data_IF_356768806369
#
_entry.id   IF_356768806369
#
_cell.length_a   1.000
_cell.length_b   1.000
_cell.length_c   1.000
_cell.angle_alpha   90.00
_cell.angle_beta   90.00
_cell.angle_gamma   90.00
#
_symmetry.space_group_name_H-M   'P 1'
#
loop_
_entity.id
_entity.type
_entity.pdbx_description
1 polymer ?
#
# COMPACT_ATOMS: atom_id res chain seq x y z
N UNK A 1 10.90 -27.50 27.83
CA UNK A 1 9.78 -26.22 27.01
C UNK A 1 9.99 -26.73 25.35
N UNK A 2 8.09 -26.78 24.83
CA UNK A 2 8.23 -27.35 23.51
C UNK A 2 9.11 -26.20 22.54
N UNK A 3 9.61 -26.86 21.34
CA UNK A 3 9.67 -26.24 20.29
C UNK A 3 9.33 -24.94 19.68
N UNK A 4 8.45 -25.51 19.71
CA UNK A 4 7.13 -23.96 19.79
C UNK A 4 7.06 -22.97 20.36
N UNK A 5 7.47 -23.36 21.47
CA UNK A 5 7.06 -22.21 22.36
C UNK A 5 8.22 -20.92 22.75
N UNK A 6 9.40 -21.99 22.01
CA UNK A 6 10.96 -21.70 22.24
C UNK A 6 11.23 -20.58 20.89
N UNK A 7 10.23 -21.13 19.78
CA UNK A 7 10.37 -20.14 18.56
C UNK A 7 9.28 -18.78 18.62
N UNK A 8 8.11 -19.10 19.44
CA UNK A 8 7.27 -18.38 19.79
C UNK A 8 7.71 -17.05 20.49
N UNK A 9 8.52 -17.68 21.47
CA UNK A 9 9.18 -15.83 21.93
C UNK A 9 10.14 -15.49 21.13
N UNK A 10 11.24 -16.32 20.76
CA UNK A 10 12.25 -15.63 20.21
C UNK A 10 11.20 -14.71 18.87
N UNK A 11 10.35 -14.85 18.25
CA UNK A 11 9.60 -14.09 17.58
C UNK A 11 9.27 -13.16 18.29
N UNK A 12 8.65 -13.23 19.11
CA UNK A 12 8.26 -12.33 20.28
C UNK A 12 9.16 -10.97 20.73
N UNK A 13 10.43 -11.46 20.50
CA UNK A 13 11.62 -10.80 20.98
C UNK A 13 12.45 -9.62 20.29
N UNK A 14 12.66 -10.73 18.75
CA UNK A 14 12.63 -10.28 17.24
C UNK A 14 11.42 -8.94 17.55
N UNK A 15 10.60 -9.09 17.24
CA UNK A 15 9.24 -8.27 16.72
C UNK A 15 9.50 -6.83 17.53
N UNK A 16 9.25 -7.66 18.96
CA UNK A 16 9.73 -6.39 20.44
C UNK A 16 10.82 -5.43 19.87
N UNK A 17 11.83 -6.40 19.65
CA UNK A 17 13.45 -5.00 19.08
C UNK A 17 13.03 -4.72 17.88
N UNK A 18 12.22 -5.29 16.69
CA UNK A 18 11.87 -4.35 15.37
C UNK A 18 10.82 -3.64 15.69
N UNK A 19 9.86 -3.39 16.83
CA UNK A 19 8.50 -2.54 16.80
C UNK A 19 9.63 -1.02 17.63
N UNK A 20 10.41 -1.36 18.93
CA UNK A 20 11.39 -0.08 19.53
C UNK A 20 12.45 -0.12 18.63
N UNK A 21 13.24 -0.42 17.64
CA UNK A 21 13.81 0.35 16.65
C UNK A 21 13.26 1.14 15.74
N UNK A 22 12.04 0.55 15.23
CA UNK A 22 11.32 1.45 14.49
C UNK A 22 10.78 3.02 15.23
N UNK A 23 10.22 2.71 16.65
CA UNK A 23 9.85 4.18 17.43
C UNK A 23 10.75 4.68 17.62
N UNK A 24 12.38 4.13 17.87
CA UNK A 24 13.63 4.96 18.08
C UNK A 24 13.73 5.78 16.62
N UNK A 25 13.50 4.61 15.89
CA UNK A 25 14.53 5.64 14.31
C UNK A 25 12.68 6.56 14.25
N UNK A 26 11.71 6.48 14.62
CA UNK A 26 11.37 7.77 14.36
C UNK A 26 11.33 8.94 15.36
N UNK A 27 11.50 8.79 16.76
CA UNK A 27 11.57 9.41 17.51
C UNK A 27 13.06 10.18 16.67
N UNK A 28 14.31 9.54 16.19
CA UNK A 28 15.37 10.35 16.14
C UNK A 28 15.05 10.50 14.63
N UNK A 29 14.09 10.33 13.71
CA UNK A 29 14.06 11.27 12.86
C UNK A 29 13.40 12.84 12.99
N UNK A 30 12.22 12.67 14.26
CA UNK A 30 11.65 13.81 14.59
C UNK A 30 12.91 14.96 15.40
N UNK A 31 13.92 14.24 16.02
CA UNK A 31 14.57 15.12 16.92
C UNK A 31 15.66 15.62 15.93
N UNK A 32 16.20 14.84 14.62
CA UNK A 32 16.79 15.53 13.80
C UNK A 32 16.21 16.62 12.40
N UNK A 33 15.27 16.21 11.94
CA UNK A 33 14.10 16.40 11.12
C UNK A 33 14.29 18.28 11.89
N UNK A 34 13.62 18.79 13.16
CA UNK A 34 13.86 19.88 14.17
C UNK A 34 15.23 20.85 14.04
N UNK A 35 16.32 19.75 13.57
CA UNK A 35 17.50 20.36 13.76
C UNK A 35 18.35 20.86 11.95
N UNK A 36 17.59 20.04 11.13
CA UNK A 36 18.36 20.03 9.97
C UNK A 36 17.45 19.87 8.69
N UNK A 37 17.15 20.97 7.55
CA UNK A 37 15.98 21.34 6.49
C UNK A 37 16.36 20.21 5.76
N UNK A 38 17.02 19.72 5.25
CA UNK A 38 17.33 18.62 4.56
C UNK A 38 16.44 17.54 5.20
N UNK A 39 16.88 17.13 6.29
CA UNK A 39 16.36 15.80 7.04
C UNK A 39 14.54 16.14 7.46
N UNK A 40 14.12 17.24 7.47
CA UNK A 40 13.14 17.86 7.85
C UNK A 40 12.34 17.45 6.63
N UNK A 41 12.84 17.53 4.94
CA UNK A 41 11.97 17.46 3.76
C UNK A 41 12.47 15.96 3.52
N UNK A 42 13.07 15.12 4.08
CA UNK A 42 13.09 13.80 4.13
C UNK A 42 12.22 13.18 4.51
N UNK A 43 12.38 13.35 6.24
CA UNK A 43 11.13 13.33 6.93
C UNK A 43 9.49 13.30 6.28
N UNK A 44 9.13 14.01 6.35
CA UNK A 44 7.72 15.01 5.77
C UNK A 44 7.44 14.33 4.10
N UNK A 45 8.48 14.39 3.27
CA UNK A 45 8.68 13.21 2.21
C UNK A 45 8.27 12.00 2.70
N UNK A 46 9.11 11.63 3.13
CA UNK A 46 8.51 9.80 3.83
C UNK A 46 7.34 9.68 4.36
N UNK A 47 6.86 10.76 5.29
CA UNK A 47 5.77 10.38 5.55
C UNK A 47 4.62 10.55 4.93
N UNK A 48 4.51 11.47 4.01
CA UNK A 48 3.78 11.97 3.39
C UNK A 48 3.44 10.47 2.11
N UNK A 49 4.52 9.83 1.90
CA UNK A 49 4.93 8.98 0.49
C UNK A 49 3.99 7.21 1.19
N UNK A 50 4.39 7.24 2.53
CA UNK A 50 3.73 6.26 3.05
C UNK A 50 2.20 6.53 3.79
N UNK A 51 1.79 7.13 4.03
CA UNK A 51 0.27 8.17 4.18
C UNK A 51 -0.25 8.01 2.93
N UNK A 52 0.17 7.92 1.71
CA UNK A 52 -0.75 7.77 0.25
C UNK A 52 -0.73 5.97 0.28
N UNK A 53 0.45 6.12 0.51
CA UNK A 53 0.21 4.25 -0.08
C UNK A 53 -0.14 3.43 0.92
N UNK A 54 -0.49 3.82 2.25
CA UNK A 54 -1.32 3.06 3.17
C UNK A 54 -2.79 3.21 2.77
N UNK A 55 -3.65 3.84 2.19
CA UNK A 55 -4.76 4.16 1.31
C UNK A 55 -4.72 2.89 0.48
N UNK A 56 -4.03 2.72 -0.29
CA UNK A 56 -3.61 1.64 -1.56
C UNK A 56 -3.31 0.38 -0.65
N UNK A 57 -2.29 0.04 0.27
CA UNK A 57 -2.20 -1.00 0.86
C UNK A 57 -3.93 -1.44 1.67
N UNK A 58 -3.99 -0.59 2.05
CA UNK A 58 -5.63 -1.39 2.87
C UNK A 58 -6.70 -1.42 2.08
N UNK A 59 -6.17 -0.72 0.51
CA UNK A 59 -7.63 -0.78 -0.52
C UNK A 59 -7.46 -1.94 -1.04
N UNK A 60 -6.14 -2.55 -2.02
CA UNK A 60 -6.24 -3.45 -2.78
C UNK A 60 -6.02 -4.45 -1.84
N UNK A 61 -5.70 -4.52 -0.29
CA UNK A 61 -5.70 -5.70 0.30
C UNK A 61 -7.08 -6.18 1.30
N UNK A 62 -7.86 -5.54 0.94
CA UNK A 62 -9.49 -5.78 1.62
C UNK A 62 -10.30 -6.40 0.56
N UNK A 63 -10.14 -5.75 -0.96
CA UNK A 63 -10.85 -5.95 -2.15
C UNK A 63 -9.94 -7.16 -2.51
N UNK A 64 -8.87 -8.07 -2.17
CA UNK A 64 -8.40 -9.06 -2.01
C UNK A 64 -8.91 -9.99 -1.18
N UNK A 65 -8.89 -9.88 0.20
CA UNK A 65 -9.36 -10.97 1.14
C UNK A 65 -11.00 -10.78 -0.01
N UNK A 66 -12.06 -9.33 0.23
CA UNK A 66 -13.14 -9.63 0.08
C UNK A 66 -13.77 -10.81 -1.19
N UNK A 67 -12.67 -10.56 -1.93
CA UNK A 67 -12.89 -11.24 -3.34
C UNK A 67 -12.51 -12.28 -3.04
N UNK A 68 -11.37 -13.29 -2.38
CA UNK A 68 -11.34 -14.29 -2.03
C UNK A 68 -12.42 -15.06 -0.79
N UNK A 69 -12.79 -14.51 0.01
CA UNK A 69 -14.38 -14.71 0.25
C UNK A 69 -15.72 -14.97 -0.35
N UNK A 70 -15.61 -14.14 -1.42
CA UNK A 70 -16.61 -14.32 -2.30
C UNK A 70 -16.59 -15.85 -3.48
N UNK A 71 -15.29 -15.85 -3.58
CA UNK A 71 -14.84 -17.18 -4.26
C UNK A 71 -15.02 -18.55 -3.86
N UNK A 72 -14.55 -18.63 -2.18
CA UNK A 72 -14.72 -19.56 -1.01
C UNK A 72 -16.26 -19.75 -0.80
N UNK A 73 -17.41 -18.70 -1.45
CA UNK A 73 -18.42 -18.73 -0.64
C UNK A 73 -19.17 -18.64 0.59
N UNK A 74 -17.91 -17.56 1.17
CA UNK A 74 -18.42 -17.20 2.48
C UNK A 74 -19.44 -16.24 2.46
N UNK A 75 -20.48 -15.90 2.99
CA UNK A 75 -21.10 -14.88 3.48
C UNK A 75 -20.55 -13.52 3.00
N UNK A 76 -21.00 -12.51 2.76
CA UNK A 76 -20.30 -11.09 1.94
C UNK A 76 -21.01 -10.20 2.24
N UNK A 77 -21.54 -9.46 3.67
CA UNK A 77 -22.74 -8.42 3.47
C UNK A 77 -22.19 -7.24 2.28
N UNK A 78 -23.66 -7.34 1.71
CA UNK A 78 -23.75 -6.50 0.60
C UNK A 78 -23.28 -4.74 0.88
N UNK A 79 -24.00 -4.88 2.31
CA UNK A 79 -24.61 -2.86 2.86
C UNK A 79 -22.87 -2.49 3.30
N UNK A 80 -21.87 -3.83 3.52
CA UNK A 80 -20.74 -3.07 3.86
C UNK A 80 -19.89 -2.95 2.32
N UNK A 81 -20.15 -3.44 1.78
CA UNK A 81 -19.43 -3.20 0.37
C UNK A 81 -20.15 -1.93 -0.62
N UNK A 82 -21.64 -1.67 -0.30
CA UNK A 82 -22.28 -0.65 -1.25
C UNK A 82 -21.53 0.76 -0.23
N UNK A 83 -21.12 0.38 1.32
CA UNK A 83 -20.62 2.27 2.28
C UNK A 83 -18.99 1.85 1.24
N UNK A 84 -18.42 1.10 0.51
CA UNK A 84 -17.25 0.72 0.62
C UNK A 84 -17.01 1.59 -1.38
N UNK A 85 -18.10 1.98 -1.65
CA UNK A 85 -18.01 1.93 -3.31
C UNK A 85 -18.25 3.37 -3.71
N UNK A 86 -18.58 4.04 -2.92
CA UNK A 86 -18.36 5.65 -2.72
C UNK A 86 -19.07 6.40 -4.09
N UNK A 87 -20.21 5.17 -4.76
CA UNK A 87 -20.66 5.80 -5.79
C UNK A 87 -22.49 6.14 -5.31
N UNK A 88 -23.07 6.46 -5.82
CA UNK A 88 -24.62 7.09 -5.56
C UNK A 88 -25.07 5.54 -5.10
N UNK A 89 -26.08 5.27 -3.90
CA UNK A 89 -26.49 4.49 -3.98
C UNK A 89 -28.13 3.78 -4.24
N UNK A 90 -28.62 4.40 -5.22
CA UNK A 90 -29.21 3.85 -6.50
C UNK A 90 -29.26 3.75 -7.42
N UNK A 91 -27.45 3.68 -7.99
CA UNK A 91 -26.71 2.82 -9.70
C UNK A 91 -26.76 1.65 -8.64
N UNK A 92 -26.18 1.35 -7.37
CA UNK A 92 -25.30 0.14 -6.81
C UNK A 92 -26.38 -0.77 -6.61
N UNK A 93 -27.13 -0.33 -5.59
CA UNK A 93 -27.87 -0.70 -4.90
C UNK A 93 -28.37 -2.69 -5.55
N UNK A 94 -28.72 -2.38 -6.71
CA UNK A 94 -29.28 -3.77 -7.46
C UNK A 94 -27.87 -4.55 -8.45
N UNK A 95 -27.05 -4.00 -7.53
CA UNK A 95 -25.57 -4.73 -8.61
C UNK A 95 -24.94 -6.07 -7.74
N UNK A 96 -24.82 -6.80 -7.88
CA UNK A 96 -24.08 -8.09 -7.97
C UNK A 96 -22.88 -7.89 -6.84
N UNK A 97 -22.74 -8.54 -6.05
CA UNK A 97 -21.38 -8.09 -5.29
C UNK A 97 -20.35 -8.71 -6.07
N UNK A 98 -19.86 -9.47 -7.21
CA UNK A 98 -19.02 -9.24 -8.11
C UNK A 98 -18.87 -7.78 -8.79
N UNK A 99 -20.03 -7.28 -9.04
CA UNK A 99 -19.78 -6.18 -9.96
C UNK A 99 -19.39 -5.06 -8.84
N UNK A 100 -20.02 -4.86 -7.45
CA UNK A 100 -19.31 -4.08 -6.46
C UNK A 100 -17.86 -4.13 -6.07
N UNK A 101 -17.90 -5.61 -5.99
CA UNK A 101 -16.52 -5.36 -5.46
C UNK A 101 -14.94 -5.12 -7.04
N UNK A 102 -15.61 -5.17 -8.07
CA UNK A 102 -15.19 -4.71 -9.52
C UNK A 102 -14.77 -2.73 -9.50
N UNK A 103 -16.41 -2.76 -9.36
CA UNK A 103 -16.44 -1.08 -8.66
C UNK A 103 -15.34 -0.38 -7.63
N UNK A 104 -15.09 -1.11 -6.99
CA UNK A 104 -14.44 -0.91 -5.53
C UNK A 104 -12.91 -0.89 -5.77
N UNK A 105 -12.20 -2.17 -6.44
CA UNK A 105 -11.22 -2.24 -7.03
C UNK A 105 -10.95 -1.24 -7.97
N UNK A 106 -11.80 -0.59 -9.01
CA UNK A 106 -11.64 0.15 -10.15
C UNK A 106 -11.24 1.75 -9.09
N UNK A 107 -12.09 1.88 -8.39
CA UNK A 107 -12.27 2.98 -7.37
C UNK A 107 -10.58 3.62 -6.70
N UNK A 108 -10.10 2.68 -6.61
CA UNK A 108 -8.57 2.77 -6.29
C UNK A 108 -7.43 2.97 -7.90
N UNK A 109 -7.94 3.11 -8.74
CA UNK A 109 -7.22 3.54 -10.15
C UNK A 109 -6.66 5.13 -9.87
N UNK A 110 -7.31 6.15 -9.18
CA UNK A 110 -7.01 7.30 -9.26
C UNK A 110 -5.70 7.72 -8.13
N UNK A 111 -5.97 6.59 -7.13
CA UNK A 111 -4.71 6.76 -6.53
C UNK A 111 -3.96 6.12 -6.56
N UNK A 112 -3.93 5.04 -7.18
CA UNK A 112 -2.66 3.87 -7.73
C UNK A 112 -2.24 4.97 -9.05
N UNK A 113 -2.67 5.53 -9.69
CA UNK A 113 -1.55 6.41 -10.95
C UNK A 113 -0.87 7.50 -10.07
N UNK A 114 -1.67 8.23 -9.21
CA UNK A 114 -1.08 9.26 -8.61
C UNK A 114 0.16 8.70 -7.58
N UNK A 115 -0.12 7.80 -7.03
CA UNK A 115 1.05 6.85 -6.13
C UNK A 115 2.09 6.78 -6.77
N UNK A 116 2.10 6.12 -8.00
CA UNK A 116 3.30 5.46 -8.73
C UNK A 116 3.72 6.42 -9.70
N UNK A 117 3.08 7.44 -9.72
CA UNK A 117 3.35 8.99 -10.66
C UNK A 117 4.66 9.57 -9.76
N UNK A 118 4.20 9.55 -8.20
CA UNK A 118 4.85 10.50 -7.45
C UNK A 118 6.11 9.32 -7.02
N UNK A 119 5.97 7.83 -7.07
CA UNK A 119 7.36 7.01 -7.07
C UNK A 119 8.35 7.73 -8.23
N UNK A 120 7.85 7.57 -9.34
CA UNK A 120 8.72 7.82 -10.42
C UNK A 120 9.15 8.97 -10.50
N UNK A 121 8.91 9.97 -10.29
CA UNK A 121 9.47 11.42 -10.30
C UNK A 121 10.39 11.26 -9.12
N UNK A 122 10.26 10.79 -7.89
CA UNK A 122 11.62 10.64 -7.00
C UNK A 122 12.64 9.20 -7.55
N UNK A 123 12.31 8.31 -8.11
CA UNK A 123 13.20 7.82 -9.00
C UNK A 123 14.17 8.56 -10.20
N UNK A 124 12.89 8.92 -10.96
CA UNK A 124 13.80 9.75 -12.11
C UNK A 124 15.00 10.72 -11.87
N UNK A 125 14.66 11.84 -10.65
CA UNK A 125 14.60 12.55 -10.03
C UNK A 125 16.57 12.12 -9.51
N UNK A 126 16.55 10.74 -8.87
CA UNK A 126 17.59 9.99 -8.09
C UNK A 126 18.33 9.64 -9.18
N UNK A 127 17.69 9.04 -10.33
CA UNK A 127 18.91 9.11 -11.51
C UNK A 127 19.26 10.10 -12.34
N UNK A 128 18.96 11.12 -12.45
CA UNK A 128 18.83 12.15 -12.90
C UNK A 128 20.58 13.24 -12.06
N UNK A 129 20.64 12.90 -10.32
CA UNK A 129 21.64 13.22 -9.52
C UNK A 129 22.80 12.15 -9.72
N UNK A 130 22.40 11.25 -9.87
CA UNK A 130 23.66 9.17 -10.31
C UNK A 130 24.33 9.95 -11.34
N UNK A 131 23.13 10.28 -12.40
CA UNK A 131 24.09 10.63 -13.44
C UNK A 131 24.89 12.06 -13.87
N UNK A 132 24.66 12.77 -13.18
CA UNK A 132 25.84 14.06 -12.26
C UNK A 132 25.11 15.00 -13.62
N UNK A 133 23.68 14.33 -14.11
CA UNK A 133 23.00 16.22 -14.97
C UNK A 133 22.68 17.06 -14.18
N UNK A 134 22.48 17.04 -12.65
CA UNK A 134 22.59 18.33 -11.76
C UNK A 134 23.56 18.26 -10.96
N UNK A 135 24.17 18.83 -10.41
CA UNK A 135 25.23 18.79 -9.45
C UNK A 135 24.42 19.93 -8.23
N UNK A 136 23.43 19.24 -7.02
CA UNK A 136 23.33 19.13 -6.59
C UNK A 136 23.53 17.98 -4.96
N UNK A 137 24.63 17.84 -4.49
CA UNK A 137 25.02 16.98 -3.21
C UNK A 137 24.26 17.13 -2.31
N UNK A 138 23.59 17.76 -1.52
CA UNK A 138 22.79 17.67 0.13
C UNK A 138 21.41 16.64 -0.73
N UNK A 139 20.72 17.55 -1.81
CA UNK A 139 19.32 17.32 -2.10
C UNK A 139 19.43 16.01 -3.29
N UNK A 140 20.88 15.41 -3.55
CA UNK A 140 20.83 14.23 -4.19
C UNK A 140 20.76 12.83 -2.93
N UNK A 141 21.25 13.03 -1.77
CA UNK A 141 21.18 12.53 -0.75
C UNK A 141 19.55 11.92 -0.36
N UNK A 142 18.94 13.48 -0.03
CA UNK A 142 17.79 13.35 0.10
C UNK A 142 16.91 12.78 -0.73
N UNK A 143 16.88 12.61 -1.95
CA UNK A 143 16.38 12.04 -2.86
C UNK A 143 16.50 10.90 -3.58
N UNK A 144 17.80 9.67 -3.01
CA UNK A 144 18.08 9.08 -3.09
C UNK A 144 17.79 8.02 -1.78
N UNK A 145 17.25 8.59 -0.42
CA UNK A 145 17.08 8.08 0.48
C UNK A 145 15.60 8.04 0.23
N UNK A 146 14.96 9.42 0.28
CA UNK A 146 13.19 9.09 0.20
C UNK A 146 13.28 7.80 -0.84
N UNK A 147 14.22 7.85 -2.34
CA UNK A 147 13.74 6.88 -3.13
C UNK A 147 13.84 5.36 -2.47
N UNK A 148 14.66 4.99 -1.80
CA UNK A 148 14.87 3.62 -1.39
C UNK A 148 13.62 3.82 -0.05
N UNK A 149 13.18 4.60 0.84
CA UNK A 149 12.38 4.47 1.73
C UNK A 149 10.73 3.88 1.42
N UNK A 150 10.91 4.74 -0.13
CA UNK A 150 9.31 4.66 -0.87
C UNK A 150 9.05 3.26 -1.69
N UNK A 151 10.59 2.68 -1.69
CA UNK A 151 10.40 1.12 -2.65
C UNK A 151 9.88 0.40 -2.15
N UNK A 152 10.03 0.42 -0.64
CA UNK A 152 9.27 -0.45 0.03
C UNK A 152 7.87 -0.38 0.18
N UNK A 153 6.79 0.79 0.41
CA UNK A 153 5.68 0.38 0.15
C UNK A 153 5.56 0.13 -0.91
N UNK A 154 6.05 0.62 -2.31
CA UNK A 154 5.69 0.54 -3.76
C UNK A 154 5.78 -0.82 -3.72
N UNK A 155 6.68 -1.63 -3.09
CA UNK A 155 6.27 -3.19 -3.53
C UNK A 155 5.18 -3.69 -2.52
N UNK A 156 4.99 -3.56 -1.83
CA UNK A 156 3.71 -3.78 -0.65
C UNK A 156 2.33 -3.35 -1.83
N UNK A 157 2.32 -1.94 -2.18
CA UNK A 157 1.04 -1.99 -3.11
C UNK A 157 1.10 -2.69 -4.59
N UNK A 158 1.77 -2.76 -5.08
CA UNK A 158 2.12 -3.32 -6.27
C UNK A 158 1.78 -4.82 -6.00
N UNK A 159 2.36 -5.73 -4.97
CA UNK A 159 2.12 -6.73 -4.76
C UNK A 159 0.05 -7.23 -4.34
N UNK A 160 0.09 -5.95 -3.66
CA UNK A 160 -1.32 -6.17 -2.92
C UNK A 160 -2.38 -6.12 -4.54
N UNK A 161 -2.14 -5.02 -5.23
CA UNK A 161 -2.81 -4.43 -6.62
C UNK A 161 -3.09 -5.57 -7.38
N UNK A 162 -1.75 -7.02 -7.81
CA UNK A 162 -1.31 -7.95 -8.78
C UNK A 162 -2.71 -9.21 -7.54
N UNK A 163 -2.58 -9.38 -6.65
CA UNK A 163 -2.97 -9.82 -5.62
C UNK A 163 -4.49 -9.92 -5.79
N UNK A 164 -5.10 -8.57 -5.72
CA UNK A 164 -6.29 -7.97 -5.73
C UNK A 164 -6.89 -8.16 -7.19
N UNK A 165 -5.85 -7.91 -8.30
CA UNK A 165 -6.18 -8.34 -9.86
C UNK A 165 -6.77 -9.37 -10.10
N UNK A 166 -6.33 -10.70 -9.43
CA UNK A 166 -5.74 -11.55 -9.97
C UNK A 166 -7.22 -12.62 -9.03
N UNK A 167 -7.64 -12.04 -7.95
CA UNK A 167 -9.27 -12.70 -7.66
C UNK A 167 -9.85 -11.59 -8.25
N UNK A 168 -9.94 -10.59 -8.44
CA UNK A 168 -11.43 -9.80 -9.38
C UNK A 168 -11.53 -10.77 -10.82
N UNK A 169 -10.27 -11.19 -11.39
CA UNK A 169 -10.25 -11.42 -12.77
C UNK A 169 -10.90 -12.86 -12.76
N UNK A 170 -10.87 -13.95 -11.07
CA UNK A 170 -11.06 -15.17 -11.51
C UNK A 170 -12.76 -15.13 -10.70
N UNK A 171 -13.50 -13.70 -10.44
CA UNK A 171 -15.16 -13.23 -10.27
C UNK A 171 -15.36 -13.52 -11.41
N UNK A 172 -14.75 -12.89 -12.40
CA UNK A 172 -15.35 -12.30 -13.42
C UNK A 172 -15.48 -13.32 -14.13
N UNK A 173 -14.34 -14.08 -14.30
CA UNK A 173 -14.65 -15.72 -15.02
C UNK A 173 -15.85 -16.80 -14.16
N UNK A 174 -15.67 -16.59 -13.05
CA UNK A 174 -16.79 -17.62 -12.59
C UNK A 174 -18.25 -16.75 -12.98
N UNK A 175 -18.42 -15.81 -12.55
CA UNK A 175 -19.62 -15.15 -12.92
C UNK A 175 -19.91 -15.28 -14.84
N UNK A 176 -19.13 -15.58 -15.32
CA UNK A 176 -19.24 -15.47 -16.99
C UNK A 176 -19.51 -16.74 -17.13
N UNK A 177 -18.87 -18.25 -16.32
CA UNK A 177 -18.92 -19.56 -16.37
C UNK A 177 -20.70 -19.92 -15.80
N UNK A 178 -21.05 -18.83 -14.95
CA UNK A 178 -22.76 -19.36 -14.10
C UNK A 178 -23.68 -18.68 -15.26
N UNK A 179 -23.41 -17.99 -15.91
CA UNK A 179 -24.30 -17.36 -17.20
C UNK A 179 -24.28 -18.23 -18.29
N UNK A 180 -23.75 -18.99 -18.72
CA UNK A 180 -23.84 -19.92 -19.80
C UNK A 180 -24.48 -21.22 -19.25
#
# INVERSE_FOLDING_TARGET
MNKERILWWLFMILFGIAVAAAAFGFAALIMIAASNPETAAFTIGLIGFWLFANRLIFGYGSVANMASQFLKGEEISKENLINKVKEPVEKIKELSIASLLTIWYNSLEPFKYTYYMGFFLLLTLTLIFEMNIIVAAPIALVVKALTFGAAIPTLLVWGLELLAGYYIAQIVKKVAEEMK
#
